data_IF_628437339400
#
_entry.id   IF_628437339400
#
_cell.length_a   1.000
_cell.length_b   1.000
_cell.length_c   1.000
_cell.angle_alpha   90.00
_cell.angle_beta   90.00
_cell.angle_gamma   90.00
#
_symmetry.space_group_name_H-M   'P 1'
#
loop_
_entity.id
_entity.type
_entity.pdbx_description
1 polymer ?
#
# COMPACT_ATOMS: atom_id res chain seq x y z
N UNK A 1 15.61 -30.40 -12.34
CA UNK A 1 15.33 -29.29 -12.28
C UNK A 1 14.39 -28.34 -11.63
N UNK A 2 14.05 -28.36 -10.72
CA UNK A 2 12.89 -27.44 -10.26
C UNK A 2 12.69 -26.08 -10.00
N UNK A 3 11.77 -25.00 -11.32
CA UNK A 3 11.68 -23.56 -11.42
C UNK A 3 10.91 -23.26 -10.94
N UNK A 4 11.46 -22.14 -9.89
CA UNK A 4 11.25 -21.73 -9.21
C UNK A 4 10.63 -20.39 -9.40
N UNK A 5 9.64 -19.34 -8.84
CA UNK A 5 9.13 -18.34 -9.59
C UNK A 5 9.72 -17.27 -8.65
N UNK A 6 10.00 -16.23 -9.42
CA UNK A 6 10.93 -14.80 -8.71
C UNK A 6 10.87 -14.52 -7.31
N UNK A 7 9.40 -14.51 -7.15
CA UNK A 7 8.71 -13.97 -5.96
C UNK A 7 9.47 -14.72 -5.07
N UNK A 8 8.77 -16.48 -5.29
CA UNK A 8 9.91 -17.45 -4.01
C UNK A 8 10.96 -16.93 -3.80
N UNK A 9 12.07 -16.52 -4.28
CA UNK A 9 13.19 -15.96 -4.25
C UNK A 9 13.54 -14.93 -3.38
N UNK A 10 13.13 -14.10 -3.50
CA UNK A 10 12.89 -12.89 -2.85
C UNK A 10 12.03 -12.78 -1.38
N UNK A 11 11.22 -13.98 -1.34
CA UNK A 11 10.38 -14.30 0.06
C UNK A 11 11.50 -15.00 0.78
N UNK A 12 12.98 -15.71 0.70
CA UNK A 12 13.63 -16.36 1.13
C UNK A 12 15.08 -14.98 1.92
N UNK A 13 14.72 -13.47 1.44
CA UNK A 13 15.50 -12.20 1.87
C UNK A 13 15.11 -11.49 2.72
N UNK A 14 15.65 -11.11 3.78
CA UNK A 14 14.87 -9.86 4.69
C UNK A 14 15.51 -8.56 3.74
N UNK A 15 14.75 -7.66 4.75
CA UNK A 15 15.21 -6.11 4.69
C UNK A 15 16.10 -5.80 5.29
N UNK A 16 17.17 -5.09 3.97
CA UNK A 16 18.56 -4.69 4.34
C UNK A 16 18.87 -5.99 3.61
N UNK A 17 18.76 -6.90 2.99
CA UNK A 17 19.67 -7.63 1.36
C UNK A 17 19.92 -6.85 0.42
N UNK A 18 20.87 -7.09 -0.10
CA UNK A 18 21.20 -6.71 -1.06
C UNK A 18 21.32 -7.42 -1.89
N UNK A 19 20.37 -7.32 -3.21
CA UNK A 19 20.39 -8.39 -4.60
C UNK A 19 20.56 -7.94 -6.00
N UNK A 20 21.56 -8.53 -6.61
CA UNK A 20 22.10 -8.42 -7.83
C UNK A 20 20.91 -8.37 -8.55
N UNK A 21 20.66 -7.15 -9.50
CA UNK A 21 19.39 -7.20 -10.35
C UNK A 21 20.13 -6.71 -11.69
N UNK A 22 20.07 -8.09 -12.55
CA UNK A 22 20.49 -7.66 -14.05
C UNK A 22 19.23 -7.29 -15.08
N UNK A 23 19.44 -6.32 -15.57
CA UNK A 23 18.39 -5.82 -16.41
C UNK A 23 19.13 -5.00 -17.73
N UNK A 24 18.50 -5.35 -18.79
CA UNK A 24 18.43 -4.89 -20.02
C UNK A 24 18.11 -3.22 -20.30
N UNK A 25 18.93 -2.44 -20.19
CA UNK A 25 18.23 -0.84 -20.33
C UNK A 25 18.71 0.34 -21.27
N UNK A 26 17.86 0.17 -22.29
CA UNK A 26 18.15 1.37 -23.18
C UNK A 26 18.87 2.88 -23.12
N UNK A 27 18.89 3.39 -23.70
CA UNK A 27 19.26 4.94 -23.57
C UNK A 27 18.42 5.60 -24.35
N UNK A 28 17.79 5.21 -25.01
CA UNK A 28 16.60 6.32 -26.33
C UNK A 28 17.78 5.97 -27.69
N UNK A 29 19.14 6.07 -27.22
CA UNK A 29 20.00 6.22 -28.79
C UNK A 29 20.91 5.31 -29.05
N UNK A 30 21.42 4.52 -28.26
CA UNK A 30 22.04 2.84 -28.33
C UNK A 30 21.33 1.98 -28.20
N UNK A 31 21.59 0.75 -28.36
CA UNK A 31 20.95 -0.25 -28.94
C UNK A 31 20.43 -1.10 -26.58
N UNK A 32 20.14 -1.87 -26.31
CA UNK A 32 20.06 -2.71 -25.33
C UNK A 32 21.04 -3.33 -24.34
N UNK A 33 21.28 -2.14 -23.75
CA UNK A 33 22.73 -2.42 -22.61
C UNK A 33 22.26 -3.64 -21.88
N UNK A 34 23.15 -4.32 -21.37
CA UNK A 34 23.15 -5.32 -20.36
C UNK A 34 23.54 -4.58 -18.93
N UNK A 35 22.71 -4.29 -17.71
CA UNK A 35 23.21 -3.46 -16.38
C UNK A 35 23.30 -4.05 -15.46
N UNK A 36 24.03 -4.59 -14.50
CA UNK A 36 23.61 -5.18 -12.82
C UNK A 36 23.63 -3.99 -12.07
N UNK A 37 22.66 -4.48 -11.22
CA UNK A 37 22.59 -3.30 -10.04
C UNK A 37 22.48 -3.54 -8.81
N UNK A 38 22.97 -3.23 -8.13
CA UNK A 38 22.86 -4.16 -6.21
C UNK A 38 21.65 -3.40 -5.81
N UNK A 39 20.56 -3.50 -5.73
CA UNK A 39 19.30 -3.13 -4.78
C UNK A 39 18.95 -3.39 -3.71
N UNK A 40 19.09 -2.72 -2.34
CA UNK A 40 18.65 -3.11 -1.32
C UNK A 40 17.61 -3.51 -1.00
N UNK A 41 17.13 -4.59 -0.71
CA UNK A 41 15.37 -4.40 -0.17
C UNK A 41 14.72 -3.74 0.73
N UNK A 42 13.51 -3.03 0.34
CA UNK A 42 13.10 -2.77 2.05
C UNK A 42 11.84 -3.14 2.13
N UNK A 43 11.40 -3.43 2.87
CA UNK A 43 10.18 -3.24 3.77
C UNK A 43 9.38 -2.57 2.98
N UNK A 44 7.82 -3.68 2.30
CA UNK A 44 7.00 -3.00 1.49
C UNK A 44 6.10 -2.03 2.27
N UNK A 45 5.69 -1.19 2.56
CA UNK A 45 4.45 0.03 2.80
C UNK A 45 3.62 0.46 2.02
N UNK A 46 2.55 0.12 2.36
CA UNK A 46 1.54 0.11 1.43
C UNK A 46 1.20 1.90 1.71
N UNK A 47 0.11 1.77 0.64
CA UNK A 47 -0.57 3.40 0.81
C UNK A 47 -1.94 3.01 1.70
N UNK A 48 -2.31 2.13 1.81
CA UNK A 48 -3.41 1.85 2.33
C UNK A 48 -3.05 0.40 3.67
N UNK A 49 -3.11 0.47 4.62
CA UNK A 49 -2.82 -0.54 5.38
C UNK A 49 -3.91 -1.55 5.37
N UNK A 50 -3.26 -2.85 5.07
CA UNK A 50 -3.93 -4.36 5.81
C UNK A 50 -4.30 -4.02 6.93
N UNK A 51 -4.99 -5.57 7.03
CA UNK A 51 -5.67 -5.81 8.54
C UNK A 51 -4.54 -5.58 9.46
N UNK A 52 -4.59 -4.79 10.64
CA UNK A 52 -4.08 -4.77 11.54
C UNK A 52 -4.09 -5.24 12.69
N UNK A 53 -3.74 -6.45 13.22
CA UNK A 53 -4.16 -7.12 14.78
C UNK A 53 -3.49 -6.77 15.74
N UNK A 54 -3.66 -6.54 17.01
CA UNK A 54 -4.12 -5.92 18.34
C UNK A 54 -3.34 -4.81 17.67
N UNK A 55 -3.57 -4.11 16.64
CA UNK A 55 -3.92 -2.42 16.93
C UNK A 55 -5.02 -1.59 17.01
N UNK A 56 -5.25 -0.54 18.01
CA UNK A 56 -6.03 0.39 17.66
C UNK A 56 -6.22 1.30 17.14
N UNK A 57 -7.90 1.37 16.40
CA UNK A 57 -7.58 2.22 14.97
C UNK A 57 -7.69 3.78 15.32
N UNK A 58 -6.26 4.24 14.79
CA UNK A 58 -6.15 5.30 15.21
C UNK A 58 -7.52 6.51 14.26
N UNK A 59 -7.74 7.05 14.83
CA UNK A 59 -9.38 7.84 14.63
C UNK A 59 -8.96 9.69 15.17
N UNK A 60 -9.95 10.89 14.72
CA UNK A 60 -10.06 12.11 15.36
C UNK A 60 -11.72 12.47 15.31
N UNK A 61 -11.63 13.08 16.42
CA UNK A 61 -13.26 13.68 16.18
C UNK A 61 -12.92 15.05 16.32
N UNK A 62 -13.69 15.56 15.69
CA UNK A 62 -13.81 17.21 15.79
C UNK A 62 -14.77 17.95 15.25
N UNK A 63 -15.70 18.92 16.23
CA UNK A 63 -17.07 18.82 15.92
C UNK A 63 -17.99 17.51 15.30
N UNK A 64 -17.86 16.32 15.71
CA UNK A 64 -18.48 15.33 15.99
C UNK A 64 -17.94 14.98 14.13
N UNK A 65 -17.36 15.50 13.40
CA UNK A 65 -16.74 14.23 12.26
C UNK A 65 -15.56 13.64 12.93
N UNK A 66 -15.86 12.65 12.55
CA UNK A 66 -14.98 11.07 12.59
C UNK A 66 -14.20 11.23 11.42
N UNK A 67 -12.40 11.50 11.97
CA UNK A 67 -11.62 10.98 10.71
C UNK A 67 -11.04 10.26 11.13
N UNK A 68 -10.33 8.93 9.99
CA UNK A 68 -9.66 7.95 10.29
C UNK A 68 -8.60 7.58 9.33
N UNK A 69 -8.01 6.88 9.16
CA UNK A 69 -6.56 6.49 7.92
C UNK A 69 -7.83 5.56 7.23
N UNK A 70 -8.14 5.32 5.93
CA UNK A 70 -8.55 4.15 4.95
C UNK A 70 -7.50 3.02 5.28
N UNK A 71 -8.15 2.13 6.09
CA UNK A 71 -7.29 0.19 5.89
C UNK A 71 -8.68 -0.31 5.24
N UNK A 72 -7.78 -1.30 5.29
CA UNK A 72 -8.54 -2.87 4.65
C UNK A 72 -9.32 -3.02 5.70
N UNK A 73 -9.41 -3.41 6.64
CA UNK A 73 -10.43 -3.12 7.79
C UNK A 73 -11.42 -2.03 7.53
N UNK A 74 -11.70 -0.94 7.42
CA UNK A 74 -12.05 0.25 7.33
C UNK A 74 -13.34 -0.58 5.93
N UNK A 75 -12.33 -0.81 5.24
CA UNK A 75 -13.46 -1.07 3.51
C UNK A 75 -14.27 -2.54 3.79
N UNK A 76 -13.77 -3.19 4.97
CA UNK A 76 -14.71 -4.31 5.48
C UNK A 76 -16.17 -3.84 5.67
N UNK A 77 -16.09 -2.33 6.56
CA UNK A 77 -17.31 -1.90 6.96
C UNK A 77 -18.61 -2.17 6.21
N UNK A 78 -18.79 -2.07 4.48
CA UNK A 78 -19.14 -2.34 3.40
C UNK A 78 -19.80 -3.53 2.95
N UNK A 79 -19.03 -4.87 3.27
CA UNK A 79 -19.00 -6.35 3.56
C UNK A 79 -18.02 -6.70 3.58
N UNK A 80 -18.11 -7.93 3.44
CA UNK A 80 -17.33 -8.88 3.55
C UNK A 80 -16.66 -9.08 1.90
N UNK A 81 -17.06 -8.88 1.08
CA UNK A 81 -15.90 -8.97 -0.21
C UNK A 81 -15.73 -6.80 -0.28
N UNK A 82 -15.30 -6.77 -1.09
CA UNK A 82 -14.33 -5.71 -1.67
C UNK A 82 -15.10 -4.61 -2.55
N UNK A 83 -15.55 -5.37 -3.13
CA UNK A 83 -16.57 -4.91 -4.16
C UNK A 83 -17.67 -4.12 -3.66
N UNK A 84 -18.13 -4.53 -2.12
CA UNK A 84 -19.06 -3.62 -1.95
C UNK A 84 -18.74 -2.03 -1.76
N UNK A 85 -17.28 -1.86 -1.63
CA UNK A 85 -16.82 -0.61 -0.75
C UNK A 85 -17.16 0.58 -2.27
N UNK A 86 -16.88 1.72 -2.06
CA UNK A 86 -16.75 2.71 -2.84
C UNK A 86 -15.64 2.51 -4.03
N UNK A 87 -16.01 2.15 -4.99
CA UNK A 87 -14.76 2.35 -6.25
C UNK A 87 -13.29 3.15 -6.04
N UNK A 88 -13.82 4.40 -5.51
CA UNK A 88 -12.56 5.05 -5.39
C UNK A 88 -11.80 4.77 -4.18
N UNK A 89 -12.12 4.70 -3.09
CA UNK A 89 -11.02 3.74 -2.41
C UNK A 89 -10.74 2.22 -2.56
N UNK A 90 -11.43 1.39 -3.18
CA UNK A 90 -11.49 0.49 -3.37
C UNK A 90 -9.84 0.68 -4.51
N UNK A 91 -9.58 1.40 -5.82
CA UNK A 91 -8.49 2.01 -6.57
C UNK A 91 -7.72 2.35 -5.64
N UNK A 92 -7.87 3.07 -4.51
CA UNK A 92 -6.54 3.54 -3.49
C UNK A 92 -5.84 1.75 -3.02
N UNK A 93 -6.81 1.11 -2.41
CA UNK A 93 -6.45 -0.20 -1.98
C UNK A 93 -5.70 -1.01 -2.70
N UNK A 94 -5.83 -1.15 -4.18
CA UNK A 94 -5.56 -1.77 -5.08
C UNK A 94 -4.13 -1.56 -5.49
N UNK A 95 -4.57 -0.28 -5.91
CA UNK A 95 -3.28 0.20 -6.57
C UNK A 95 -2.85 2.01 -6.10
N UNK A 96 -3.17 2.48 -4.93
CA UNK A 96 -2.56 3.42 -4.35
C UNK A 96 -0.96 3.09 -3.63
N UNK A 97 -0.24 4.02 -4.09
CA UNK A 97 1.63 4.04 -3.95
C UNK A 97 1.61 5.37 -2.90
N UNK A 98 2.73 4.77 -1.98
CA UNK A 98 3.03 5.84 -1.57
C UNK A 98 4.15 7.15 -2.54
N UNK A 99 4.21 8.51 -2.36
CA UNK A 99 4.71 9.34 -3.20
C UNK A 99 4.43 10.60 -2.64
N UNK A 100 5.52 11.56 -2.61
CA UNK A 100 5.81 12.95 -2.51
C UNK A 100 5.10 13.56 -1.52
N UNK A 101 5.18 12.75 0.33
CA UNK A 101 4.41 13.08 1.31
C UNK A 101 3.15 12.79 1.42
N UNK A 102 2.28 11.72 0.25
CA UNK A 102 1.18 11.08 0.20
C UNK A 102 1.56 9.97 1.39
N UNK A 103 1.47 9.74 2.71
CA UNK A 103 2.05 8.78 3.34
C UNK A 103 0.51 7.96 3.22
N UNK A 104 -0.60 8.73 4.03
CA UNK A 104 -1.92 7.88 4.12
C UNK A 104 -2.74 8.44 3.40
N UNK A 105 -4.21 8.23 3.41
CA UNK A 105 -5.55 8.59 3.03
C UNK A 105 -6.29 8.50 3.99
N UNK A 106 -6.87 10.02 4.51
CA UNK A 106 -7.84 10.36 5.72
C UNK A 106 -9.19 10.14 5.11
N UNK A 107 -10.29 9.26 5.67
CA UNK A 107 -11.54 9.35 5.22
C UNK A 107 -12.46 10.14 6.33
N UNK A 108 -13.18 10.65 5.97
CA UNK A 108 -14.71 11.02 6.95
C UNK A 108 -15.26 10.27 7.08
N UNK A 109 -15.32 9.10 8.24
CA UNK A 109 -16.22 7.75 7.98
C UNK A 109 -17.89 8.27 8.69
N UNK A 110 -17.84 9.08 9.65
CA UNK A 110 -19.03 8.84 10.33
C UNK A 110 -19.45 10.74 10.76
N UNK A 111 -20.70 10.94 10.76
CA UNK A 111 -20.93 12.60 11.29
C UNK A 111 -21.80 12.21 12.92
N UNK A 112 -21.36 12.28 14.15
CA UNK A 112 -21.99 12.25 15.25
C UNK A 112 -22.99 13.30 15.10
N UNK A 113 -24.37 12.96 15.14
CA UNK A 113 -25.27 14.08 15.30
C UNK A 113 -25.30 15.08 17.01
N UNK A 114 -25.08 16.51 16.61
CA UNK A 114 -25.73 17.54 17.42
C UNK A 114 -26.36 19.15 16.69
N UNK A 115 -26.39 19.73 17.42
CA UNK A 115 -27.12 20.66 17.16
C UNK A 115 -25.91 21.52 15.56
N UNK A 116 -24.80 21.39 16.16
CA UNK A 116 -23.94 21.80 14.87
C UNK A 116 -23.90 21.10 14.21
N UNK A 117 -24.19 19.93 13.68
CA UNK A 117 -23.69 19.00 12.74
C UNK A 117 -24.77 17.92 12.38
#
# INVERSE_FOLDING_TARGET
>A
DKKLEMVTYLHGKYAGDVVKVKLLRGDGQAGLEEKTFDIELKRHVPLVQRSQYDVKPSFVIYGGLLFQPLSLDFLHCWGRDLKDAPAGLQQEFFYGVRRGGREEIVVLSQILSDEAN
#
